data_IF_351908478672
#
_entry.id   IF_351908478672
#
_cell.length_a   1.000
_cell.length_b   1.000
_cell.length_c   1.000
_cell.angle_alpha   90.00
_cell.angle_beta   90.00
_cell.angle_gamma   90.00
#
_symmetry.space_group_name_H-M   'P 1'
#
loop_
_entity.id
_entity.type
_entity.pdbx_description
1 polymer ?
#
# COMPACT_ATOMS: atom_id res chain seq x y z
N UNK A 1 -23.20 -42.71 -55.72
CA UNK A 1 -22.77 -42.81 -54.73
C UNK A 1 -22.22 -41.14 -54.09
N UNK A 2 -22.91 -40.26 -53.41
CA UNK A 2 -22.65 -39.07 -52.46
C UNK A 2 -22.32 -39.16 -51.90
N UNK A 3 -21.32 -39.29 -50.55
CA UNK A 3 -21.14 -39.57 -49.27
C UNK A 3 -21.25 -37.93 -48.98
N UNK A 4 -22.24 -37.96 -48.05
CA UNK A 4 -22.47 -36.65 -47.16
C UNK A 4 -21.18 -36.52 -45.60
N UNK A 5 -20.39 -36.26 -45.73
CA UNK A 5 -19.57 -35.91 -44.34
C UNK A 5 -19.75 -35.27 -43.41
N UNK A 6 -20.60 -35.05 -42.31
CA UNK A 6 -20.85 -34.09 -41.93
C UNK A 6 -19.68 -33.97 -40.61
N UNK A 7 -19.66 -32.81 -41.02
CA UNK A 7 -17.72 -32.51 -39.30
C UNK A 7 -18.84 -32.20 -38.36
N UNK A 8 -19.14 -32.64 -37.66
CA UNK A 8 -19.53 -32.12 -35.84
C UNK A 8 -17.96 -31.75 -35.47
N UNK A 9 -18.16 -30.16 -35.62
CA UNK A 9 -17.16 -29.20 -34.42
C UNK A 9 -17.61 -29.07 -33.11
N UNK A 10 -17.24 -29.97 -32.48
CA UNK A 10 -17.26 -29.71 -31.15
C UNK A 10 -16.56 -28.65 -30.53
N UNK A 11 -16.84 -26.95 -30.51
CA UNK A 11 -16.86 -25.96 -29.49
C UNK A 11 -16.65 -26.61 -28.35
N UNK A 12 -15.78 -27.27 -27.43
CA UNK A 12 -15.93 -27.71 -26.10
C UNK A 12 -15.14 -25.48 -25.52
N UNK A 13 -16.64 -25.07 -25.62
CA UNK A 13 -16.30 -23.59 -24.58
C UNK A 13 -16.07 -23.97 -22.90
N UNK A 14 -14.56 -24.44 -22.93
CA UNK A 14 -13.87 -24.30 -21.72
C UNK A 14 -14.43 -22.91 -21.06
N UNK A 15 -15.77 -22.78 -20.58
CA UNK A 15 -15.36 -22.02 -19.19
C UNK A 15 -15.02 -22.03 -18.74
N UNK A 16 -13.70 -20.80 -18.31
CA UNK A 16 -12.50 -20.92 -17.26
C UNK A 16 -13.44 -20.23 -16.22
N UNK A 17 -14.43 -20.41 -15.77
CA UNK A 17 -14.45 -19.63 -13.93
C UNK A 17 -13.42 -19.46 -13.43
N UNK A 18 -12.96 -18.01 -13.51
CA UNK A 18 -11.79 -17.20 -12.61
C UNK A 18 -12.54 -17.94 -11.31
N UNK A 19 -12.50 -18.70 -10.51
CA UNK A 19 -12.73 -18.45 -9.41
C UNK A 19 -12.01 -17.55 -8.87
N UNK A 20 -12.48 -16.64 -8.78
CA UNK A 20 -12.05 -15.47 -7.59
C UNK A 20 -11.97 -15.64 -6.38
N UNK A 21 -11.17 -16.59 -6.06
CA UNK A 21 -10.98 -16.89 -4.99
C UNK A 21 -10.45 -15.40 -3.83
N UNK A 22 -10.93 -15.08 -3.00
CA UNK A 22 -10.44 -13.69 -2.07
C UNK A 22 -9.33 -14.28 -1.49
N UNK A 23 -8.35 -14.11 -2.47
CA UNK A 23 -7.04 -14.67 -2.10
C UNK A 23 -6.56 -13.64 -0.79
N UNK A 24 -6.71 -14.20 0.49
CA UNK A 24 -6.74 -13.90 1.93
C UNK A 24 -4.91 -13.19 2.17
N UNK A 25 -4.93 -11.66 1.95
CA UNK A 25 -3.32 -11.22 1.62
C UNK A 25 -2.63 -11.53 3.11
N UNK A 26 -1.80 -10.91 2.94
CA UNK A 26 -0.55 -11.17 4.37
C UNK A 26 0.69 -10.24 4.27
N UNK A 27 1.12 -10.57 5.69
CA UNK A 27 2.09 -8.78 5.57
C UNK A 27 3.04 -8.73 4.29
N UNK A 28 3.09 -9.43 4.02
CA UNK A 28 4.40 -9.59 2.82
C UNK A 28 3.78 -9.11 1.16
N UNK A 29 2.56 -9.32 1.49
CA UNK A 29 2.11 -8.80 0.28
C UNK A 29 1.81 -7.02 0.79
N UNK A 30 2.04 -6.56 1.40
CA UNK A 30 2.21 -4.95 1.92
C UNK A 30 3.43 -4.03 1.67
N UNK A 31 4.63 -5.55 1.30
CA UNK A 31 6.09 -4.61 0.98
C UNK A 31 6.20 -3.92 -0.39
N UNK A 32 5.82 -4.24 -1.16
CA UNK A 32 5.31 -3.94 -2.40
C UNK A 32 4.77 -3.59 -2.80
N UNK A 33 4.41 -2.12 -3.72
CA UNK A 33 3.00 -1.83 -4.63
C UNK A 33 2.64 -0.57 -4.38
N UNK A 34 1.74 -0.41 -4.40
CA UNK A 34 0.79 0.90 -4.32
C UNK A 34 -0.22 0.47 -3.77
N UNK A 35 -0.62 1.94 -2.74
CA UNK A 35 -1.25 1.99 -1.48
C UNK A 35 -1.77 3.03 -1.65
N UNK A 36 -2.83 2.89 -1.07
CA UNK A 36 -3.98 4.76 -0.52
C UNK A 36 -4.02 4.69 0.96
N UNK A 37 -3.54 5.66 1.74
CA UNK A 37 -4.27 5.89 2.72
C UNK A 37 -5.20 6.99 2.97
N UNK A 38 -6.29 7.10 3.52
CA UNK A 38 -7.43 8.12 3.33
C UNK A 38 -7.62 8.44 5.26
N UNK A 39 -7.45 9.52 5.52
CA UNK A 39 -7.03 10.13 6.92
C UNK A 39 -8.11 11.15 6.92
N UNK A 40 -9.71 11.25 7.26
CA UNK A 40 -10.82 11.48 7.71
C UNK A 40 -10.95 12.83 8.11
N UNK A 41 -10.20 12.92 9.16
CA UNK A 41 -10.09 13.65 10.40
C UNK A 41 -9.00 15.37 9.89
N UNK A 42 -8.19 15.08 9.33
CA UNK A 42 -7.28 15.87 8.56
C UNK A 42 -7.21 16.13 7.54
N UNK A 43 -8.17 15.48 6.81
CA UNK A 43 -9.29 15.65 5.35
C UNK A 43 -8.03 15.43 4.22
N UNK A 44 -7.23 14.15 4.62
CA UNK A 44 -5.93 13.71 3.71
C UNK A 44 -6.06 12.79 2.70
N UNK A 45 -6.10 12.43 1.87
CA UNK A 45 -5.76 11.07 1.06
C UNK A 45 -3.74 10.90 0.72
N UNK A 46 -3.28 10.23 0.65
CA UNK A 46 -1.99 9.53 0.27
C UNK A 46 -2.44 8.44 -0.69
N UNK A 47 -1.17 8.96 -1.54
CA UNK A 47 -1.03 7.36 -2.73
C UNK A 47 0.24 7.40 -1.84
N UNK A 48 0.58 6.18 -2.26
CA UNK A 48 1.69 5.43 -1.55
C UNK A 48 2.70 4.32 -2.45
N UNK A 49 3.92 4.68 -3.14
CA UNK A 49 4.26 3.68 -4.10
C UNK A 49 5.62 2.77 -2.97
N UNK A 50 5.70 1.57 -2.67
CA UNK A 50 6.47 1.30 -1.95
C UNK A 50 7.24 -0.02 -3.02
N UNK A 51 8.69 0.24 -2.94
CA UNK A 51 9.79 -0.80 -3.24
C UNK A 51 9.87 -1.63 -1.98
N UNK A 52 10.95 -2.31 -1.96
CA UNK A 52 11.69 -3.31 -1.51
C UNK A 52 12.00 -2.29 0.15
N UNK A 53 12.94 -1.10 -0.08
CA UNK A 53 13.65 -0.70 0.59
C UNK A 53 13.02 0.77 0.69
N UNK A 54 12.59 1.62 -0.45
CA UNK A 54 11.52 3.03 -0.24
C UNK A 54 10.33 2.95 -0.55
N UNK A 55 10.17 3.75 -0.29
CA UNK A 55 8.44 4.29 -0.22
C UNK A 55 8.30 6.18 -0.59
N UNK A 56 7.78 6.10 -1.17
CA UNK A 56 7.14 7.79 -2.06
C UNK A 56 5.74 8.04 -1.60
N UNK A 57 4.95 8.89 -1.07
CA UNK A 57 3.96 9.77 -0.51
C UNK A 57 3.60 10.61 -1.13
N UNK A 58 2.15 10.59 -1.79
CA UNK A 58 2.16 11.73 -2.53
C UNK A 58 0.66 12.04 -1.93
N UNK A 59 0.66 13.22 -1.14
CA UNK A 59 -0.13 13.73 -0.52
C UNK A 59 -1.37 14.93 -1.08
N UNK A 60 -2.45 14.83 -1.48
CA UNK A 60 -3.49 15.41 -1.60
C UNK A 60 -5.08 16.03 -0.54
N UNK A 61 -5.08 16.78 -1.21
CA UNK A 61 -6.60 17.52 -0.04
C UNK A 61 -7.89 16.46 -0.51
N UNK A 62 -8.40 15.61 0.60
CA UNK A 62 -9.34 14.58 0.02
C UNK A 62 -11.14 15.30 -0.73
N UNK A 63 -11.45 16.62 0.00
CA UNK A 63 -12.41 17.42 -0.85
C UNK A 63 -11.94 17.24 -2.13
N UNK A 64 -11.02 17.95 -2.93
CA UNK A 64 -10.53 18.77 -4.08
C UNK A 64 -9.80 17.45 -5.05
N UNK A 65 -9.08 16.52 -4.59
CA UNK A 65 -8.39 16.40 -5.01
C UNK A 65 -6.67 16.39 -5.50
N UNK A 66 -6.40 17.95 -5.26
CA UNK A 66 -5.44 18.23 -5.19
C UNK A 66 -4.40 17.86 -4.76
N UNK A 67 -3.12 18.05 -5.07
CA UNK A 67 -1.89 17.65 -4.49
C UNK A 67 -1.65 18.87 -3.76
N UNK A 68 -1.29 18.58 -2.15
CA UNK A 68 -1.10 20.10 -1.16
C UNK A 68 0.33 19.77 -1.04
N UNK A 69 1.34 19.34 -1.60
CA UNK A 69 2.47 19.20 -1.06
C UNK A 69 3.59 18.48 -2.04
N UNK A 70 4.82 18.96 -2.29
CA UNK A 70 5.80 17.73 -2.66
C UNK A 70 6.02 16.22 -1.83
N UNK A 71 5.91 15.71 -2.99
CA UNK A 71 6.03 14.29 -2.74
C UNK A 71 7.17 13.76 -1.53
N UNK A 72 7.30 13.46 -0.60
CA UNK A 72 8.22 12.51 0.21
C UNK A 72 8.27 11.33 0.19
N UNK A 73 9.97 11.65 0.56
CA UNK A 73 10.57 10.23 0.14
C UNK A 73 10.85 9.50 1.85
N UNK A 74 10.39 7.83 1.59
CA UNK A 74 11.38 7.48 2.99
C UNK A 74 11.90 6.19 2.36
N UNK A 75 13.04 6.23 3.41
CA UNK A 75 14.41 4.91 3.82
C UNK A 75 12.87 3.94 4.36
N UNK A 76 12.75 2.13 3.88
CA UNK A 76 12.27 1.19 4.88
C UNK A 76 13.05 0.30 5.16
N UNK A 77 13.28 0.28 6.42
CA UNK A 77 13.95 -0.71 7.07
C UNK A 77 12.83 -2.04 7.92
N UNK A 78 12.53 -2.90 6.72
CA UNK A 78 11.78 -4.42 7.43
C UNK A 78 12.36 -4.79 8.47
N UNK A 79 11.74 -4.75 9.92
CA UNK A 79 12.12 -5.88 11.01
C UNK A 79 11.92 -7.26 10.90
N UNK A 80 10.39 -7.23 10.27
CA UNK A 80 10.01 -8.90 9.81
C UNK A 80 8.68 -8.51 8.78
N UNK A 81 7.87 -9.01 8.74
CA UNK A 81 7.28 -9.49 7.31
C UNK A 81 6.45 -8.38 7.91
N UNK A 82 5.18 -8.28 9.24
CA UNK A 82 4.35 -6.94 9.48
C UNK A 82 4.87 -6.08 9.83
N UNK A 83 6.63 -5.71 10.35
CA UNK A 83 7.15 -4.76 11.39
C UNK A 83 8.60 -4.18 10.20
N UNK A 84 8.18 -2.71 10.31
CA UNK A 84 9.23 -1.84 9.60
C UNK A 84 9.19 -0.61 10.29
N UNK A 85 10.75 0.19 9.96
CA UNK A 85 10.52 1.52 10.12
C UNK A 85 10.73 2.30 9.30
N UNK A 86 9.83 3.74 8.91
CA UNK A 86 10.02 4.62 7.60
C UNK A 86 10.74 5.98 8.49
N UNK A 87 12.03 5.99 7.66
CA UNK A 87 12.69 6.92 7.93
C UNK A 87 12.33 8.40 6.68
N UNK A 88 12.34 9.53 6.95
CA UNK A 88 12.27 10.61 5.75
C UNK A 88 14.15 10.88 5.31
N UNK A 89 14.21 10.62 4.06
CA UNK A 89 15.07 10.92 3.22
C UNK A 89 15.29 12.48 2.91
N UNK A 90 15.85 13.01 3.93
CA UNK A 90 15.95 15.16 4.02
C UNK A 90 16.74 15.58 3.03
N UNK A 91 17.55 14.11 2.13
CA UNK A 91 17.74 14.81 0.95
C UNK A 91 17.28 15.11 -0.80
N UNK A 92 16.05 14.42 -0.56
CA UNK A 92 14.71 14.54 -0.69
C UNK A 92 13.26 15.16 -0.84
N UNK A 93 13.19 15.15 0.55
CA UNK A 93 12.30 15.73 1.24
C UNK A 93 12.24 16.58 1.85
N UNK A 94 11.31 17.86 1.58
CA UNK A 94 10.86 18.90 2.44
C UNK A 94 10.89 18.53 4.21
N UNK A 95 11.79 19.22 4.62
CA UNK A 95 11.53 18.79 6.21
C UNK A 95 11.53 19.77 7.23
N UNK A 96 10.80 19.70 8.75
CA UNK A 96 10.70 20.71 9.19
C UNK A 96 12.04 20.04 10.55
N UNK A 97 11.97 20.75 11.55
CA UNK A 97 12.26 19.84 13.29
C UNK A 97 11.45 18.71 13.60
N UNK A 98 10.46 18.61 13.40
CA UNK A 98 9.88 17.40 13.81
C UNK A 98 10.20 16.55 13.37
N UNK A 99 9.87 16.54 12.02
CA UNK A 99 10.59 15.52 10.35
C UNK A 99 12.09 15.02 11.57
N UNK A 100 12.89 15.69 11.42
CA UNK A 100 14.36 16.02 12.01
C UNK A 100 14.77 15.29 13.42
N UNK A 101 13.66 15.44 14.36
CA UNK A 101 13.52 14.69 15.24
C UNK A 101 12.78 13.07 15.66
N UNK A 102 11.98 12.96 14.59
CA UNK A 102 11.46 11.47 14.31
C UNK A 102 12.37 10.95 14.03
N UNK A 103 13.27 11.55 12.76
CA UNK A 103 14.26 10.55 12.25
C UNK A 103 15.47 10.09 13.09
N UNK A 104 16.05 11.41 14.27
CA UNK A 104 16.48 11.34 15.38
C UNK A 104 16.30 10.16 16.24
N UNK A 105 15.13 9.76 16.12
CA UNK A 105 14.61 8.63 16.93
C UNK A 105 14.28 7.16 16.86
N UNK A 106 14.34 6.97 14.88
CA UNK A 106 14.52 5.37 14.03
C UNK A 106 13.66 5.86 13.42
N UNK A 107 12.83 7.06 13.44
CA UNK A 107 11.90 7.21 12.26
C UNK A 107 10.37 6.62 13.07
N UNK A 108 9.36 6.66 11.96
CA UNK A 108 7.97 6.14 12.40
C UNK A 108 7.74 4.36 12.37
N UNK A 109 7.88 3.79 13.79
CA UNK A 109 7.82 2.21 13.72
C UNK A 109 6.66 1.96 13.52
N UNK A 110 6.05 1.40 12.22
CA UNK A 110 4.92 0.73 11.88
C UNK A 110 4.75 -0.66 11.95
N UNK A 111 3.74 -1.02 12.50
CA UNK A 111 3.34 -2.79 12.58
C UNK A 111 1.99 -2.82 12.24
N UNK A 112 2.11 -3.88 11.26
CA UNK A 112 0.94 -4.02 10.68
C UNK A 112 -0.02 -5.04 11.62
N UNK A 113 -1.10 -4.61 12.29
CA UNK A 113 -1.73 -5.43 13.11
C UNK A 113 -2.97 -6.20 12.42
N UNK A 114 -3.74 -5.54 11.52
CA UNK A 114 -4.67 -6.66 11.23
C UNK A 114 -4.84 -6.46 9.60
N UNK A 115 -5.14 -7.27 8.89
CA UNK A 115 -5.47 -7.41 7.47
C UNK A 115 -7.36 -7.66 7.27
N UNK A 116 -7.59 -6.64 6.37
CA UNK A 116 -9.18 -7.25 5.91
C UNK A 116 -9.01 -6.95 4.22
N UNK A 117 -9.16 -7.90 3.62
CA UNK A 117 -9.50 -7.49 1.93
C UNK A 117 -7.75 -7.00 1.43
N UNK A 118 -8.21 -6.02 0.97
CA UNK A 118 -6.85 -5.19 0.69
C UNK A 118 -6.42 -4.16 0.94
N UNK A 119 -6.90 -4.23 2.37
CA UNK A 119 -6.45 -3.24 3.44
C UNK A 119 -5.77 -3.78 4.74
N UNK A 120 -4.97 -2.91 5.31
CA UNK A 120 -3.80 -3.62 6.62
C UNK A 120 -3.99 -2.08 7.36
N UNK A 121 -4.67 -2.86 8.55
CA UNK A 121 -4.64 -1.50 9.68
C UNK A 121 -3.29 -1.58 10.32
N UNK A 122 -2.64 -0.55 10.21
CA UNK A 122 -0.89 0.02 10.66
C UNK A 122 -1.40 0.88 11.72
N UNK A 123 -0.57 0.12 12.48
CA UNK A 123 0.13 1.10 14.08
C UNK A 123 1.10 2.21 13.76
N UNK A 124 1.38 2.71 13.93
CA UNK A 124 2.64 4.14 13.74
C UNK A 124 2.87 3.91 15.25
N UNK A 125 4.25 3.98 15.72
CA UNK A 125 4.45 4.52 17.04
C UNK A 125 5.54 5.18 16.28
N UNK A 126 5.22 6.41 17.41
CA UNK A 126 6.30 7.77 17.34
C UNK A 126 6.54 7.93 19.38
N UNK A 127 7.88 7.64 19.60
CA UNK A 127 7.75 7.71 21.28
C UNK A 127 6.76 7.59 22.06
N UNK A 128 6.35 6.44 22.12
CA UNK A 128 4.96 5.89 22.96
C UNK A 128 3.65 6.32 22.81
N UNK A 129 3.26 7.24 21.91
CA UNK A 129 2.12 7.91 20.48
C UNK A 129 1.94 6.65 19.99
N UNK A 130 0.94 6.36 19.96
CA UNK A 130 0.25 5.26 18.55
C UNK A 130 -0.95 5.91 17.88
N UNK A 131 -0.62 5.84 17.01
CA UNK A 131 -1.61 6.28 15.67
C UNK A 131 -1.88 5.01 14.78
N UNK A 132 -3.18 4.89 14.14
CA UNK A 132 -4.00 3.47 13.68
C UNK A 132 -4.39 4.40 12.41
N UNK A 133 -3.91 3.75 11.16
CA UNK A 133 -4.14 4.01 10.16
C UNK A 133 -4.90 2.82 9.03
N UNK A 134 -5.32 2.86 8.10
CA UNK A 134 -6.01 2.01 7.39
C UNK A 134 -5.40 2.42 5.84
N UNK A 135 -4.51 1.46 5.22
CA UNK A 135 -3.38 1.41 4.16
C UNK A 135 -3.94 0.41 3.09
N UNK A 136 -4.05 0.64 1.84
CA UNK A 136 -5.19 -0.18 1.18
C UNK A 136 -4.68 -0.63 -0.50
N UNK A 137 -4.36 -1.73 -0.59
CA UNK A 137 -3.47 -1.90 -1.94
C UNK A 137 -4.42 -1.41 -3.21
N UNK A 138 -4.19 -0.30 -4.12
CA UNK A 138 -4.97 0.11 -5.44
C UNK A 138 -4.39 -0.77 -6.46
#
# INVERSE_FOLDING_TARGET
>A
MKIVIIFLASFVFINCEKAIGNKRLNCIDFKIGKFQLINKDSKKKYLIERTKDFQIEQTFDLSTNKKIRKDRYYKIFWINDCEYSLILDTSKSEHDQIDLYINSKGGYKCSIKKIDNNCATVQTNVEGDNFISKVCKI
#
